data_IF_992863734332
#
_entry.id   IF_992863734332
#
_cell.length_a   1.000
_cell.length_b   1.000
_cell.length_c   1.000
_cell.angle_alpha   90.00
_cell.angle_beta   90.00
_cell.angle_gamma   90.00
#
_symmetry.space_group_name_H-M   'P 1'
#
loop_
_entity.id
_entity.type
_entity.pdbx_description
1 polymer ?
#
# COMPACT_ATOMS: atom_id res chain seq x y z
N UNK A 1 4.14 4.94 -19.04
CA UNK A 1 3.04 3.79 -19.94
C UNK A 1 1.90 4.68 -20.12
N UNK A 2 1.28 4.41 -21.20
CA UNK A 2 0.10 5.57 -21.77
C UNK A 2 -1.46 5.17 -21.39
N UNK A 3 -1.72 3.49 -20.89
CA UNK A 3 -3.32 3.23 -19.93
C UNK A 3 -2.10 2.42 -19.12
N UNK A 4 -3.44 2.16 -18.23
CA UNK A 4 -3.35 0.75 -16.69
C UNK A 4 -3.29 -0.66 -17.80
N UNK A 5 -2.14 -1.38 -17.29
CA UNK A 5 -2.21 -2.59 -17.58
C UNK A 5 -2.60 -3.72 -16.20
N UNK A 6 -4.27 -3.73 -16.38
CA UNK A 6 -4.87 -4.78 -15.55
C UNK A 6 -4.36 -6.14 -15.74
N UNK A 7 -4.16 -6.70 -14.21
CA UNK A 7 -4.18 -8.28 -14.11
C UNK A 7 -5.49 -8.77 -14.29
N UNK A 8 -5.91 -9.69 -15.48
CA UNK A 8 -6.85 -10.38 -16.01
C UNK A 8 -7.24 -11.83 -15.50
N UNK A 9 -6.14 -12.62 -15.29
CA UNK A 9 -5.98 -13.98 -14.75
C UNK A 9 -5.99 -13.87 -13.30
N UNK A 10 -7.15 -15.02 -12.84
CA UNK A 10 -6.47 -15.94 -11.70
C UNK A 10 -5.25 -16.72 -11.61
N UNK A 11 -4.41 -16.00 -11.14
CA UNK A 11 -3.40 -17.20 -11.05
C UNK A 11 -3.20 -17.63 -9.56
N UNK A 12 -2.69 -19.14 -9.54
CA UNK A 12 -2.70 -19.97 -8.30
C UNK A 12 -1.07 -20.30 -7.79
N UNK A 13 -0.60 -19.85 -7.01
CA UNK A 13 1.05 -20.06 -6.60
C UNK A 13 1.29 -21.37 -6.99
N UNK A 14 2.14 -21.86 -7.86
CA UNK A 14 3.31 -22.43 -8.52
C UNK A 14 4.66 -22.85 -8.22
N UNK A 15 5.15 -21.90 -7.51
CA UNK A 15 6.60 -21.89 -6.98
C UNK A 15 6.99 -21.96 -5.22
N UNK A 16 6.16 -20.99 -5.26
CA UNK A 16 6.38 -21.63 -3.13
C UNK A 16 6.11 -22.30 -2.64
N UNK A 17 6.87 -22.91 -1.69
CA UNK A 17 6.29 -23.96 -0.93
C UNK A 17 7.57 -24.30 -0.04
N UNK A 18 6.96 -25.38 1.17
CA UNK A 18 7.31 -25.33 2.29
C UNK A 18 8.88 -25.33 2.52
N UNK A 19 9.48 -24.44 3.29
CA UNK A 19 11.15 -23.83 3.20
C UNK A 19 11.76 -23.00 2.05
N UNK A 20 10.95 -22.84 1.60
CA UNK A 20 11.35 -21.43 0.56
C UNK A 20 11.33 -19.98 1.33
N UNK A 21 11.70 -19.00 1.02
CA UNK A 21 12.16 -17.87 2.20
C UNK A 21 11.31 -16.44 1.69
N UNK A 22 10.44 -15.87 2.79
CA UNK A 22 10.14 -15.00 2.63
C UNK A 22 10.71 -13.83 3.17
N UNK A 23 11.08 -12.44 2.31
CA UNK A 23 11.41 -11.80 3.09
C UNK A 23 10.69 -10.50 2.84
N UNK A 24 10.21 -10.02 3.89
CA UNK A 24 9.31 -8.49 4.21
C UNK A 24 10.59 -7.52 3.96
N UNK A 25 10.52 -6.62 3.15
CA UNK A 25 11.52 -5.44 2.90
C UNK A 25 10.76 -4.07 3.49
N UNK A 26 10.29 -4.24 4.60
CA UNK A 26 9.84 -2.95 5.45
C UNK A 26 9.67 -3.38 7.01
N UNK A 27 8.56 -2.74 7.94
CA UNK A 27 8.41 -3.15 8.79
C UNK A 27 6.64 -2.85 8.96
N UNK A 28 6.38 -4.22 9.57
CA UNK A 28 4.41 -4.69 9.90
C UNK A 28 4.47 -4.00 10.44
N UNK A 29 3.47 -2.90 10.12
CA UNK A 29 2.31 -1.80 11.36
C UNK A 29 1.11 -2.27 11.19
N UNK A 30 0.08 -2.50 12.10
CA UNK A 30 -1.43 -2.46 12.09
C UNK A 30 -1.61 -3.16 11.11
N UNK A 31 -2.75 -3.37 10.36
CA UNK A 31 -3.51 -3.96 9.19
C UNK A 31 -3.26 -3.13 7.94
N UNK A 32 -2.29 -3.67 7.20
CA UNK A 32 -1.99 -3.30 5.78
C UNK A 32 -1.75 -4.07 4.75
N UNK A 33 -1.57 -3.56 3.28
CA UNK A 33 -1.64 -4.39 2.11
C UNK A 33 -0.40 -5.92 2.43
N UNK A 34 0.14 -5.59 3.08
CA UNK A 34 1.60 -6.83 3.46
C UNK A 34 1.28 -7.58 4.14
N UNK A 35 0.38 -7.47 5.41
CA UNK A 35 -0.38 -8.99 6.16
C UNK A 35 -0.94 -10.19 5.05
N UNK A 36 -1.96 -9.38 3.81
CA UNK A 36 -2.21 -10.55 3.43
C UNK A 36 -1.63 -11.10 2.31
N UNK A 37 -0.35 -10.67 2.30
CA UNK A 37 0.65 -11.29 1.22
C UNK A 37 1.33 -12.28 2.17
N UNK A 38 1.84 -11.71 3.47
CA UNK A 38 2.28 -12.37 4.52
C UNK A 38 1.76 -13.64 5.03
N UNK A 39 -0.16 -13.75 5.07
CA UNK A 39 -0.84 -14.76 5.21
C UNK A 39 -0.27 -16.23 3.94
N UNK A 40 -0.25 -15.99 2.91
CA UNK A 40 -0.63 -16.03 1.80
C UNK A 40 1.11 -17.37 2.06
N UNK A 41 2.23 -16.47 2.28
CA UNK A 41 3.80 -17.10 2.31
C UNK A 41 3.77 -18.04 3.42
N UNK A 42 2.88 -17.75 4.57
CA UNK A 42 2.61 -18.54 5.82
C UNK A 42 2.00 -19.88 5.43
N UNK A 43 1.03 -19.64 4.71
CA UNK A 43 -0.09 -20.78 4.22
C UNK A 43 1.16 -21.85 3.51
N UNK A 44 1.82 -21.28 2.81
CA UNK A 44 2.64 -21.95 1.95
C UNK A 44 4.06 -22.61 2.41
N UNK A 45 3.87 -22.39 3.77
CA UNK A 45 5.09 -23.27 4.72
C UNK A 45 6.57 -22.02 4.62
N UNK A 46 6.10 -21.38 3.59
CA UNK A 46 7.52 -20.57 3.78
C UNK A 46 8.07 -19.95 4.84
N UNK A 47 9.47 -19.75 5.14
CA UNK A 47 10.17 -19.11 6.33
C UNK A 47 10.29 -17.94 5.98
N UNK A 48 9.46 -17.11 7.41
CA UNK A 48 8.93 -15.50 6.99
C UNK A 48 10.66 -15.00 7.87
N UNK A 49 11.32 -14.09 7.10
CA UNK A 49 12.39 -13.68 7.57
C UNK A 49 11.63 -11.59 7.30
N UNK A 50 12.24 -10.97 8.01
CA UNK A 50 12.00 -9.29 8.11
C UNK A 50 13.46 -8.79 8.18
N UNK A 51 12.79 -7.38 8.30
CA UNK A 51 13.95 -6.45 8.16
C UNK A 51 13.26 -5.38 9.49
N UNK A 52 13.63 -4.26 10.25
CA UNK A 52 12.95 -3.23 11.07
C UNK A 52 13.74 -2.08 10.57
N UNK A 53 13.17 -0.94 11.08
CA UNK A 53 13.47 -0.08 10.68
C UNK A 53 14.57 0.98 11.32
N UNK A 54 14.46 0.08 12.80
CA UNK A 54 15.27 0.50 13.79
C UNK A 54 14.18 1.48 14.71
N UNK A 55 15.04 1.78 15.60
CA UNK A 55 14.13 3.06 16.70
C UNK A 55 15.24 4.48 16.46
N UNK A 56 14.14 5.66 17.10
CA UNK A 56 15.15 6.74 17.36
C UNK A 56 15.26 6.79 18.84
N UNK A 57 16.73 6.97 19.73
CA UNK A 57 16.71 7.12 21.26
C UNK A 57 16.23 8.60 21.63
N UNK A 58 15.99 9.38 22.64
CA UNK A 58 15.97 10.48 23.24
C UNK A 58 17.11 11.53 22.42
N UNK A 59 17.98 11.25 21.91
CA UNK A 59 19.05 12.30 21.50
C UNK A 59 18.48 12.30 19.76
N UNK A 60 17.18 11.34 19.35
CA UNK A 60 17.27 11.47 18.12
C UNK A 60 17.81 10.40 17.16
N UNK A 61 18.91 10.08 17.62
CA UNK A 61 19.89 9.23 17.39
C UNK A 61 19.32 7.51 16.48
N UNK A 62 19.64 7.30 15.27
CA UNK A 62 19.14 5.39 15.05
C UNK A 62 19.64 4.51 15.78
N UNK A 63 18.80 3.53 16.05
CA UNK A 63 19.12 2.55 16.90
C UNK A 63 18.45 1.50 16.35
N UNK A 64 19.20 0.18 16.68
CA UNK A 64 18.41 -1.56 16.84
C UNK A 64 17.17 -1.51 17.78
N UNK A 65 16.45 -2.27 17.52
CA UNK A 65 15.50 -2.68 18.37
C UNK A 65 15.78 -3.16 19.89
N UNK A 66 15.75 -3.19 21.36
CA UNK A 66 15.86 -3.76 22.08
C UNK A 66 14.98 -5.20 22.23
N UNK A 67 15.56 -6.21 23.22
CA UNK A 67 15.12 -7.55 23.52
C UNK A 67 13.64 -7.56 23.23
N UNK A 68 13.08 -6.45 23.92
CA UNK A 68 11.48 -6.50 24.17
C UNK A 68 10.82 -6.20 22.66
N UNK A 69 11.54 -4.99 22.26
CA UNK A 69 10.53 -4.65 20.55
C UNK A 69 11.03 -5.32 19.59
N UNK A 70 12.33 -5.93 19.63
CA UNK A 70 12.39 -7.29 18.56
C UNK A 70 11.95 -8.57 18.94
N UNK A 71 11.11 -8.79 20.38
CA UNK A 71 10.79 -9.96 20.55
C UNK A 71 8.83 -9.64 19.67
N UNK A 72 8.77 -8.77 20.43
CA UNK A 72 6.92 -7.95 19.87
C UNK A 72 6.81 -7.76 18.32
N UNK A 73 8.05 -7.37 17.80
CA UNK A 73 8.17 -7.23 16.26
C UNK A 73 8.15 -9.01 15.53
N UNK A 74 8.71 -9.82 16.14
CA UNK A 74 9.21 -10.83 15.59
C UNK A 74 8.06 -11.48 15.99
N UNK A 75 6.96 -11.68 16.69
CA UNK A 75 5.97 -12.15 17.11
C UNK A 75 4.60 -11.70 16.07
N UNK A 76 4.51 -10.57 15.95
CA UNK A 76 4.14 -9.94 14.69
C UNK A 76 4.01 -10.10 13.23
N UNK A 77 5.53 -10.36 13.13
CA UNK A 77 5.41 -11.01 12.03
C UNK A 77 5.20 -12.27 11.81
N UNK A 78 5.77 -13.34 12.74
CA UNK A 78 5.51 -14.49 12.84
C UNK A 78 6.32 -15.03 12.21
N UNK A 79 7.95 -14.47 12.37
CA UNK A 79 8.97 -14.72 11.65
C UNK A 79 10.48 -14.03 12.28
N UNK A 80 11.37 -14.48 11.58
CA UNK A 80 12.54 -13.93 12.07
C UNK A 80 12.75 -12.54 11.98
N UNK A 81 13.43 -11.18 12.49
CA UNK A 81 13.95 -9.95 11.83
C UNK A 81 15.29 -9.89 12.42
N UNK A 82 15.62 -9.64 11.07
CA UNK A 82 17.23 -9.37 10.94
C UNK A 82 17.48 -7.63 11.81
N UNK A 83 17.82 -7.42 13.13
CA UNK A 83 18.08 -6.29 13.72
C UNK A 83 18.99 -5.21 13.48
N UNK A 84 18.82 -4.51 12.59
CA UNK A 84 19.83 -3.98 11.71
C UNK A 84 19.19 -2.65 10.73
N UNK A 85 19.18 -1.51 12.11
CA UNK A 85 18.16 -0.49 11.42
C UNK A 85 17.81 0.10 9.55
N UNK A 86 16.96 -0.24 9.25
CA UNK A 86 17.16 -0.26 7.80
C UNK A 86 16.01 1.03 7.08
N UNK A 87 16.25 2.50 8.52
CA UNK A 87 15.06 3.37 8.05
C UNK A 87 15.59 4.02 6.71
N UNK A 88 14.84 4.69 5.93
CA UNK A 88 14.34 5.08 4.64
C UNK A 88 14.45 6.34 4.66
N UNK A 89 14.80 7.18 3.85
CA UNK A 89 14.87 8.48 3.69
C UNK A 89 16.04 9.34 4.53
N UNK A 90 15.66 10.38 3.89
CA UNK A 90 17.31 11.20 4.68
C UNK A 90 16.56 12.71 5.27
N UNK A 91 15.54 12.91 5.93
CA UNK A 91 14.93 13.56 6.63
C UNK A 91 15.34 14.43 7.75
N UNK A 92 16.08 13.15 8.78
CA UNK A 92 16.81 13.11 9.52
C UNK A 92 18.28 13.01 9.47
N UNK A 93 18.58 13.24 8.78
CA UNK A 93 20.26 12.86 8.25
C UNK A 93 21.30 14.22 8.13
N UNK A 94 22.64 14.30 8.49
CA UNK A 94 22.81 15.59 8.47
C UNK A 94 25.00 15.50 8.84
N UNK A 95 25.16 16.13 7.56
CA UNK A 95 26.94 16.39 8.39
C UNK A 95 26.85 16.41 9.52
N UNK A 96 28.10 15.95 10.36
CA UNK A 96 28.10 15.69 11.83
C UNK A 96 28.43 17.16 12.59
N UNK A 97 27.63 17.50 13.23
CA UNK A 97 26.86 18.68 14.08
C UNK A 97 26.21 19.33 13.48
N UNK A 98 25.76 19.47 11.85
CA UNK A 98 24.73 20.22 11.20
C UNK A 98 23.55 20.09 11.24
N UNK A 99 22.84 21.09 10.87
CA UNK A 99 21.48 20.48 11.48
C UNK A 99 20.61 19.71 10.06
N UNK A 100 19.88 18.58 10.56
CA UNK A 100 18.66 18.14 9.41
C UNK A 100 17.82 18.77 8.87
N UNK A 101 17.57 18.06 7.50
CA UNK A 101 16.18 18.82 6.36
C UNK A 101 15.07 18.98 7.33
N UNK A 102 14.76 18.06 8.78
CA UNK A 102 13.40 18.21 9.39
C UNK A 102 13.99 19.58 10.71
N UNK A 103 15.01 20.17 10.68
CA UNK A 103 15.58 21.36 11.36
C UNK A 103 15.33 22.52 10.31
N UNK A 104 16.07 22.55 9.22
CA UNK A 104 15.72 23.18 8.26
C UNK A 104 14.43 23.96 7.73
N UNK A 105 13.18 22.78 8.02
CA UNK A 105 11.92 23.21 7.88
C UNK A 105 11.23 23.69 9.16
N UNK A 106 11.65 23.53 10.61
CA UNK A 106 11.62 23.54 11.65
C UNK A 106 11.37 25.28 12.05
N UNK A 107 12.18 26.23 11.35
CA UNK A 107 12.29 27.52 11.05
C UNK A 107 11.09 28.17 10.28
N UNK A 108 10.62 27.56 9.23
CA UNK A 108 9.79 27.77 8.50
C UNK A 108 8.39 28.43 8.98
N UNK A 109 7.82 29.36 8.81
CA UNK A 109 6.45 29.72 9.46
C UNK A 109 5.34 29.85 8.69
N UNK A 110 3.93 29.39 8.88
CA UNK A 110 2.60 29.41 7.95
C UNK A 110 2.45 30.60 6.87
N UNK A 111 3.33 31.55 7.25
CA UNK A 111 3.03 32.77 7.00
C UNK A 111 4.37 32.83 5.27
N UNK A 112 5.61 32.09 5.77
CA UNK A 112 6.70 31.87 4.83
C UNK A 112 7.23 31.18 4.28
N UNK A 113 6.47 29.76 4.82
CA UNK A 113 6.78 28.54 3.95
C UNK A 113 6.95 28.25 2.04
N UNK A 114 5.57 29.12 1.58
CA UNK A 114 5.92 29.15 0.23
C UNK A 114 7.17 29.66 -0.58
N UNK A 115 7.49 30.87 0.35
CA UNK A 115 8.62 32.24 -0.09
C UNK A 115 10.12 31.27 0.31
N UNK A 116 9.94 30.78 1.11
CA UNK A 116 11.23 30.10 2.31
C UNK A 116 12.03 29.23 0.78
N UNK A 117 13.81 29.52 1.41
CA UNK A 117 14.23 28.83 0.41
C UNK A 117 15.49 27.62 1.33
N UNK A 118 15.90 26.57 0.25
CA UNK A 118 16.79 25.60 1.16
C UNK A 118 18.42 26.05 0.35
N UNK A 119 18.89 25.59 0.75
CA UNK A 119 20.62 25.30 1.00
C UNK A 119 19.98 23.90 -0.10
N UNK A 120 20.24 23.88 -1.13
CA UNK A 120 20.36 22.64 -1.88
C UNK A 120 21.31 22.29 -2.14
N UNK A 121 22.90 22.55 -1.67
CA UNK A 121 23.88 21.83 -1.81
C UNK A 121 24.28 21.27 -0.86
N UNK A 122 23.24 21.70 0.22
CA UNK A 122 23.78 21.39 1.51
C UNK A 122 22.34 19.80 2.14
N UNK A 123 21.26 19.91 1.62
CA UNK A 123 20.46 19.16 1.17
C UNK A 123 21.11 18.33 0.71
N UNK A 124 21.66 18.52 -0.67
CA UNK A 124 21.90 17.08 -1.09
C UNK A 124 23.15 16.68 -0.55
N UNK A 125 24.29 16.70 0.49
CA UNK A 125 24.71 16.05 1.22
C UNK A 125 24.23 15.24 2.03
N UNK A 126 23.40 15.68 3.04
CA UNK A 126 22.27 15.60 3.73
C UNK A 126 21.81 13.69 3.44
N UNK A 127 21.15 14.05 1.67
CA UNK A 127 20.87 13.07 1.14
C UNK A 127 21.95 11.89 0.84
N UNK A 128 23.34 12.57 0.20
CA UNK A 128 24.19 11.38 -0.07
C UNK A 128 25.12 10.42 1.07
N UNK A 129 24.81 11.28 2.42
CA UNK A 129 24.65 10.81 3.81
C UNK A 129 24.15 9.60 4.17
N UNK A 130 22.59 9.91 4.28
CA UNK A 130 21.62 8.96 4.30
C UNK A 130 21.59 8.02 3.41
N UNK A 131 21.92 7.96 1.91
CA UNK A 131 21.85 7.06 1.29
C UNK A 131 22.94 5.77 1.23
N UNK A 132 24.00 6.56 2.15
CA UNK A 132 25.47 5.92 2.20
C UNK A 132 24.99 5.01 3.56
N UNK A 133 24.39 5.53 4.45
CA UNK A 133 24.05 5.24 5.80
C UNK A 133 22.94 3.90 5.39
N UNK A 134 22.05 3.81 4.71
CA UNK A 134 21.37 3.34 4.05
C UNK A 134 21.92 1.85 3.54
N UNK A 135 22.58 1.74 2.47
CA UNK A 135 23.18 1.23 1.74
C UNK A 135 24.36 0.45 3.15
N UNK A 136 24.92 1.07 3.28
CA UNK A 136 25.89 0.23 4.33
C UNK A 136 25.24 -0.59 5.56
N UNK A 137 24.07 -0.28 5.90
CA UNK A 137 23.01 -1.22 6.62
C UNK A 137 22.56 -2.04 6.05
N UNK A 138 22.47 -2.04 4.48
CA UNK A 138 21.48 -2.79 4.10
C UNK A 138 22.45 -4.21 3.14
N UNK A 139 24.03 -3.85 3.13
CA UNK A 139 25.07 -4.93 2.77
C UNK A 139 24.97 -6.13 4.03
N UNK A 140 24.87 -5.09 5.28
CA UNK A 140 24.68 -6.09 6.43
C UNK A 140 23.51 -6.69 6.27
N UNK A 141 22.53 -6.28 6.82
CA UNK A 141 21.09 -7.12 6.02
C UNK A 141 21.19 -8.46 5.11
N UNK A 142 21.93 -8.19 3.91
CA UNK A 142 22.39 -9.09 3.06
C UNK A 142 23.07 -9.87 3.10
N UNK A 143 23.83 -9.84 3.61
CA UNK A 143 25.41 -10.65 4.10
C UNK A 143 24.17 -11.61 5.11
N UNK A 144 23.58 -11.28 6.42
CA UNK A 144 22.81 -11.93 7.26
C UNK A 144 22.03 -12.94 6.85
N UNK A 145 21.63 -12.13 5.91
CA UNK A 145 20.20 -12.84 4.94
C UNK A 145 20.30 -14.30 3.86
N UNK A 146 22.10 -13.56 3.51
CA UNK A 146 22.89 -15.02 2.81
C UNK A 146 22.53 -16.21 3.59
N UNK A 147 23.44 -15.84 4.60
CA UNK A 147 23.29 -17.71 5.11
C UNK A 147 22.65 -17.73 5.88
N UNK A 148 20.84 -17.25 5.52
CA UNK A 148 20.09 -17.91 5.87
C UNK A 148 18.99 -18.69 4.90
N UNK A 149 19.66 -18.54 3.82
CA UNK A 149 19.15 -18.92 2.73
C UNK A 149 19.59 -20.09 1.76
N UNK A 150 19.48 -21.32 2.09
CA UNK A 150 19.64 -22.89 1.63
C UNK A 150 19.86 -22.59 -0.26
N UNK A 151 20.66 -23.08 -0.57
CA UNK A 151 20.78 -23.22 -1.99
C UNK A 151 19.20 -24.49 -2.53
N UNK A 152 18.76 -24.53 -3.99
CA UNK A 152 17.87 -25.27 -4.17
C UNK A 152 16.49 -24.12 -3.70
N UNK A 153 16.45 -23.19 -2.91
CA UNK A 153 15.19 -22.74 -2.22
C UNK A 153 14.37 -21.70 -2.97
N UNK A 154 13.21 -21.36 -3.33
CA UNK A 154 12.97 -19.86 -3.88
C UNK A 154 13.31 -19.05 -2.87
N UNK A 155 13.24 -17.07 -3.16
CA UNK A 155 13.29 -16.21 -2.70
C UNK A 155 12.35 -15.14 -2.86
N UNK A 156 11.18 -15.06 -2.30
CA UNK A 156 10.15 -13.69 -2.37
C UNK A 156 10.33 -12.78 -1.79
N UNK A 157 11.24 -11.70 -2.61
CA UNK A 157 11.24 -10.36 -1.92
C UNK A 157 9.99 -9.23 -1.78
N UNK A 158 9.10 -9.47 -0.35
CA UNK A 158 8.22 -8.34 -0.89
C UNK A 158 8.61 -6.58 -0.13
N UNK A 159 8.52 -5.97 -1.22
CA UNK A 159 8.85 -4.42 -0.71
C UNK A 159 6.96 -3.57 0.01
N UNK A 160 7.57 -2.71 0.74
CA UNK A 160 6.29 -2.13 1.64
C UNK A 160 6.96 -0.75 2.00
N UNK A 161 7.88 -0.26 1.83
CA UNK A 161 8.67 1.29 2.11
C UNK A 161 7.70 1.95 1.34
N UNK A 162 7.34 2.66 2.04
CA UNK A 162 6.46 4.35 1.79
C UNK A 162 6.23 5.34 2.38
N UNK A 163 6.92 6.34 2.13
CA UNK A 163 6.92 7.08 3.36
C UNK A 163 7.94 8.31 2.91
N UNK A 164 8.76 9.11 3.93
CA UNK A 164 9.36 10.12 3.51
C UNK A 164 8.99 11.51 3.99
N UNK A 165 7.29 11.77 4.25
CA UNK A 165 7.07 13.12 4.96
C UNK A 165 8.09 13.56 6.24
N UNK A 166 8.81 14.52 6.22
CA UNK A 166 9.45 15.36 7.25
C UNK A 166 9.02 15.45 8.85
N UNK A 167 8.96 15.25 9.72
CA UNK A 167 8.21 15.72 10.71
C UNK A 167 7.71 17.15 11.75
N UNK A 168 8.34 18.09 10.41
CA UNK A 168 7.91 19.43 10.70
C UNK A 168 6.69 19.92 10.72
N UNK A 169 6.40 20.73 11.54
CA UNK A 169 5.17 20.93 12.39
C UNK A 169 4.21 21.90 10.89
N UNK A 170 5.40 22.87 10.40
CA UNK A 170 4.50 23.64 9.89
C UNK A 170 3.61 22.72 8.56
N UNK A 171 4.45 21.71 8.17
CA UNK A 171 3.85 20.80 7.27
C UNK A 171 2.51 20.23 7.64
N UNK A 172 2.56 19.67 8.92
CA UNK A 172 1.30 19.33 9.30
C UNK A 172 0.41 19.89 9.07
N UNK A 173 0.48 21.51 9.22
CA UNK A 173 -1.05 21.92 9.35
C UNK A 173 -1.27 22.33 7.61
N UNK A 174 -0.26 22.34 6.88
CA UNK A 174 -0.40 22.71 5.40
C UNK A 174 -0.75 21.22 4.56
N UNK A 175 -0.65 20.03 4.93
CA UNK A 175 -1.35 18.69 4.80
C UNK A 175 -3.26 19.01 5.21
N UNK A 176 -2.99 19.68 6.57
CA UNK A 176 -4.40 19.04 6.80
C UNK A 176 -5.29 19.97 5.95
N UNK A 177 -4.71 21.02 5.45
CA UNK A 177 -5.78 22.37 4.55
C UNK A 177 -5.70 21.94 2.71
N UNK A 178 -4.60 21.33 2.83
CA UNK A 178 -4.84 20.26 1.00
C UNK A 178 -5.43 19.45 1.18
N UNK A 179 -5.33 18.00 2.15
CA UNK A 179 -6.12 16.74 2.00
C UNK A 179 -7.27 17.29 2.68
N UNK A 180 -7.71 17.68 3.89
CA UNK A 180 -8.84 18.48 4.13
C UNK A 180 -9.78 19.57 4.30
N UNK A 181 -9.02 20.41 3.14
CA UNK A 181 -9.87 21.60 3.40
C UNK A 181 -10.68 22.17 2.35
N UNK A 182 -11.61 22.71 2.76
CA UNK A 182 -12.92 23.01 2.45
C UNK A 182 -13.07 24.75 2.59
N UNK A 183 -13.74 25.44 1.48
CA UNK A 183 -13.92 26.62 1.40
C UNK A 183 -12.21 27.70 1.71
N UNK A 184 -12.43 28.42 2.71
CA UNK A 184 -11.53 29.12 3.34
C UNK A 184 -10.47 28.74 3.93
N UNK A 185 -10.51 27.49 3.87
CA UNK A 185 -9.94 26.62 4.65
C UNK A 185 -9.09 25.87 3.55
N UNK A 186 -9.56 25.75 1.85
CA UNK A 186 -9.02 24.74 0.85
C UNK A 186 -7.43 25.77 0.79
N UNK A 187 -6.68 24.74 0.38
CA UNK A 187 -4.83 24.95 -0.25
C UNK A 187 -5.16 24.09 -1.53
N UNK A 188 -4.68 24.60 -2.68
CA UNK A 188 -3.95 23.72 -3.68
C UNK A 188 -2.37 23.10 -3.29
N UNK A 189 -2.39 21.52 -3.21
CA UNK A 189 -1.09 20.93 -3.66
C UNK A 189 -0.52 21.83 -4.43
N UNK A 190 -0.90 22.12 -5.31
CA UNK A 190 0.26 23.23 -6.45
C UNK A 190 1.45 23.89 -5.59
N UNK A 191 0.60 24.78 -4.35
CA UNK A 191 1.39 25.96 -3.57
C UNK A 191 2.24 24.90 -2.60
N UNK A 192 2.49 23.65 -2.69
CA UNK A 192 3.13 22.57 -1.75
C UNK A 192 4.31 22.45 -2.65
N UNK A 193 3.97 21.37 -3.84
CA UNK A 193 4.60 21.33 -4.92
C UNK A 193 5.57 22.62 -5.37
N UNK A 194 5.19 23.68 -5.62
CA UNK A 194 6.05 25.02 -5.90
C UNK A 194 7.14 25.68 -5.08
N UNK A 195 6.86 24.97 -4.06
CA UNK A 195 7.64 25.73 -2.52
C UNK A 195 8.59 24.80 -2.78
N UNK A 196 10.03 25.08 -1.83
CA UNK A 196 11.09 24.53 -1.54
C UNK A 196 10.98 23.56 -0.65
N UNK A 197 9.77 23.63 0.58
CA UNK A 197 9.40 22.42 0.89
C UNK A 197 8.94 20.99 0.61
N UNK A 198 8.09 21.37 -0.61
CA UNK A 198 7.61 20.47 -1.49
C UNK A 198 8.78 19.34 -2.41
N UNK A 199 9.33 20.35 -2.66
CA UNK A 199 10.40 20.03 -3.36
C UNK A 199 11.04 18.93 -2.74
N UNK A 200 11.80 19.62 -1.33
CA UNK A 200 12.34 18.66 -0.66
C UNK A 200 11.50 17.20 0.08
N UNK A 201 10.48 17.40 -0.01
CA UNK A 201 9.28 15.98 0.02
C UNK A 201 9.50 15.08 -0.80
N UNK A 202 9.09 15.83 -2.00
CA UNK A 202 9.23 14.67 -3.26
C UNK A 202 10.56 14.20 -3.74
N UNK A 203 11.90 14.75 -3.25
CA UNK A 203 13.16 13.57 -3.13
C UNK A 203 12.88 12.95 -2.12
N UNK A 204 12.34 13.21 -0.98
CA UNK A 204 12.33 12.16 0.55
C UNK A 204 11.25 10.61 -0.30
N UNK A 205 10.40 11.38 -0.84
CA UNK A 205 9.47 10.36 -1.27
C UNK A 205 9.82 9.44 -2.46
N UNK A 206 10.67 9.78 -3.18
CA UNK A 206 11.65 8.99 -4.07
C UNK A 206 12.58 7.97 -3.72
N UNK A 207 13.28 8.61 -2.50
CA UNK A 207 14.41 8.08 -1.56
C UNK A 207 13.35 6.71 -0.79
N UNK A 208 12.51 7.35 -0.07
CA UNK A 208 11.71 5.66 0.67
C UNK A 208 10.45 4.68 0.10
N UNK A 209 9.94 5.83 -0.87
CA UNK A 209 8.66 5.09 -1.64
C UNK A 209 9.31 4.10 -2.72
N UNK A 210 10.16 4.42 -4.00
CA UNK A 210 11.05 3.79 -5.16
C UNK A 210 12.35 3.58 -4.69
N UNK A 211 13.62 4.35 -4.56
CA UNK A 211 14.43 3.76 -4.72
C UNK A 211 15.13 2.79 -3.83
N UNK A 212 14.34 2.90 -2.20
CA UNK A 212 14.51 1.76 -1.66
C UNK A 212 14.60 0.34 -2.57
N UNK A 213 13.05 0.46 -3.61
CA UNK A 213 13.02 -0.95 -4.24
C UNK A 213 14.53 -1.37 -5.39
N UNK A 214 14.95 -0.13 -5.75
CA UNK A 214 16.37 -0.05 -6.59
C UNK A 214 17.26 -1.20 -5.71
N UNK A 215 17.41 -0.28 -4.64
CA UNK A 215 18.00 -0.68 -3.74
C UNK A 215 18.02 -2.35 -3.12
N UNK A 216 17.02 -2.37 -2.63
CA UNK A 216 16.46 -4.12 -2.25
C UNK A 216 16.77 -4.61 -3.79
N UNK A 217 16.81 -4.70 -5.09
CA UNK A 217 17.01 -5.59 -6.03
C UNK A 217 18.79 -5.92 -6.57
N UNK A 218 19.43 -4.52 -6.59
CA UNK A 218 21.29 -4.03 -6.45
C UNK A 218 21.60 -5.13 -5.07
N UNK A 219 21.31 -4.86 -4.41
CA UNK A 219 22.14 -5.00 -3.01
C UNK A 219 21.64 -6.42 -2.82
N UNK A 220 20.55 -7.48 -3.27
CA UNK A 220 20.02 -8.82 -3.80
C UNK A 220 20.75 -9.79 -4.43
N UNK A 221 21.56 -8.82 -5.34
CA UNK A 221 21.78 -9.44 -6.45
C UNK A 221 22.76 -11.21 -6.51
N UNK A 222 23.96 -10.98 -5.69
CA UNK A 222 24.49 -12.10 -5.06
C UNK A 222 23.58 -13.42 -4.47
N UNK A 223 22.73 -12.70 -3.77
CA UNK A 223 21.71 -13.94 -3.27
C UNK A 223 20.91 -14.78 -4.35
N UNK A 224 20.43 -13.18 -5.19
CA UNK A 224 19.73 -14.15 -6.79
C UNK A 224 20.60 -14.67 -7.07
N UNK A 225 21.58 -14.27 -7.45
CA UNK A 225 22.84 -15.04 -8.85
C UNK A 225 22.84 -16.67 -8.24
N UNK A 226 23.08 -16.68 -6.66
CA UNK A 226 23.20 -18.14 -5.89
C UNK A 226 22.28 -18.88 -6.13
N UNK A 227 21.37 -18.23 -6.25
CA UNK A 227 20.15 -19.03 -5.89
C UNK A 227 19.33 -19.36 -7.51
N UNK A 228 19.22 -18.90 -8.18
CA UNK A 228 19.41 -18.89 -9.64
C UNK A 228 20.36 -20.17 -10.49
N UNK A 229 21.53 -19.94 -9.81
CA UNK A 229 22.50 -20.92 -10.14
C UNK A 229 22.30 -22.39 -9.34
N UNK A 230 21.59 -22.67 -8.21
CA UNK A 230 21.09 -23.83 -7.71
C UNK A 230 19.75 -24.48 -7.79
N UNK A 231 19.05 -23.65 -9.20
CA UNK A 231 17.64 -24.11 -9.27
C UNK A 231 16.80 -23.44 -8.85
N UNK A 232 16.85 -22.62 -8.26
CA UNK A 232 15.95 -21.69 -7.13
C UNK A 232 15.20 -20.75 -8.20
N UNK A 233 14.01 -20.02 -7.79
CA UNK A 233 13.71 -18.79 -8.34
C UNK A 233 13.49 -17.52 -6.74
N UNK A 234 13.70 -16.42 -7.73
CA UNK A 234 13.80 -15.80 -7.11
C UNK A 234 12.78 -14.14 -7.63
N UNK A 235 11.80 -13.85 -6.97
CA UNK A 235 10.70 -12.76 -7.18
C UNK A 235 10.61 -11.51 -6.51
N UNK A 236 10.43 -10.36 -7.05
CA UNK A 236 9.73 -8.93 -6.00
C UNK A 236 9.05 -8.15 -6.33
N UNK A 237 8.12 -8.36 -5.56
CA UNK A 237 7.06 -7.49 -5.81
C UNK A 237 7.50 -5.81 -4.71
N UNK A 238 6.65 -4.85 -5.25
CA UNK A 238 6.45 -3.58 -4.67
C UNK A 238 4.88 -3.35 -4.84
N UNK A 239 4.28 -2.72 -3.43
CA UNK A 239 2.85 -2.09 -3.56
C UNK A 239 3.09 -0.74 -4.39
N UNK A 240 2.62 -0.55 -5.05
CA UNK A 240 2.10 0.64 -6.08
C UNK A 240 0.72 1.10 -5.76
N UNK A 241 0.36 2.54 -6.27
CA UNK A 241 -0.62 2.98 -6.34
C UNK A 241 -0.97 4.05 -7.07
N UNK A 242 -1.37 3.83 -8.49
CA UNK A 242 -1.49 4.65 -9.82
C UNK A 242 -2.98 4.60 -10.70
N UNK A 243 -4.27 5.57 -9.80
CA UNK A 243 -5.45 4.86 -9.41
C UNK A 243 -5.87 3.77 -9.76
N UNK A 244 -7.43 3.33 -9.90
CA UNK A 244 -7.78 2.02 -9.72
C UNK A 244 -9.11 1.87 -10.69
N UNK A 245 -9.33 0.72 -11.33
CA UNK A 245 -10.56 0.95 -12.01
C UNK A 245 -11.55 0.02 -11.44
N UNK A 246 -12.98 0.93 -11.45
CA UNK A 246 -13.55 0.76 -10.20
C UNK A 246 -15.24 0.89 -10.99
N UNK A 247 -16.57 -0.17 -10.72
CA UNK A 247 -17.30 -0.12 -11.14
C UNK A 247 -18.22 1.27 -11.38
N UNK A 248 -18.81 1.58 -12.57
CA UNK A 248 -19.01 3.20 -12.83
C UNK A 248 -19.91 2.91 -13.78
N UNK A 249 -21.28 3.03 -13.99
CA UNK A 249 -22.77 2.71 -14.75
C UNK A 249 -22.39 1.37 -15.08
N UNK A 250 -22.30 0.05 -14.31
CA UNK A 250 -21.85 -1.53 -15.09
C UNK A 250 -20.56 -1.23 -15.82
N UNK A 251 -19.72 -0.72 -16.18
CA UNK A 251 -18.30 -1.04 -16.57
C UNK A 251 -17.66 -0.09 -15.57
N UNK A 252 -16.54 -0.97 -15.69
CA UNK A 252 -14.99 -0.84 -15.25
C UNK A 252 -14.09 0.66 -15.62
N UNK A 253 -14.22 1.78 -14.87
CA UNK A 253 -13.49 2.70 -15.35
C UNK A 253 -12.18 2.93 -14.77
N UNK A 254 -11.41 3.59 -15.31
CA UNK A 254 -9.94 4.18 -13.98
C UNK A 254 -10.38 5.35 -13.22
N UNK A 255 -10.20 5.41 -12.00
CA UNK A 255 -10.47 7.09 -11.65
C UNK A 255 -8.70 6.72 -10.51
N UNK A 256 -9.06 7.93 -9.96
CA UNK A 256 -7.56 8.13 -8.36
C UNK A 256 -8.43 9.06 -7.68
N UNK A 257 -7.62 8.75 -6.21
CA UNK A 257 -7.97 9.54 -4.95
C UNK A 257 -6.99 11.11 -5.68
N UNK A 258 -7.58 12.27 -5.72
CA UNK A 258 -6.75 13.54 -6.09
C UNK A 258 -6.89 14.62 -5.07
N UNK A 259 -5.50 15.36 -4.67
CA UNK A 259 -3.92 14.42 -4.67
C UNK A 259 -3.37 13.44 -4.26
N UNK A 260 -3.25 12.76 -4.84
CA UNK A 260 -1.90 11.48 -4.51
C UNK A 260 -0.37 11.91 -4.91
N UNK A 261 -0.08 12.87 -3.73
CA UNK A 261 1.30 13.52 -3.77
C UNK A 261 2.41 12.81 -3.88
N UNK A 262 2.06 11.19 -3.45
CA UNK A 262 3.38 9.86 -3.41
C UNK A 262 3.17 9.98 -5.25
N UNK A 263 2.38 10.19 -6.11
CA UNK A 263 2.54 9.65 -7.39
C UNK A 263 3.75 9.49 -8.37
N UNK A 264 4.51 10.19 -8.07
CA UNK A 264 5.46 10.95 -8.78
C UNK A 264 6.69 9.74 -8.36
N UNK A 265 6.64 9.41 -6.78
CA UNK A 265 7.44 8.25 -6.75
C UNK A 265 6.81 6.85 -6.80
N UNK A 266 5.64 6.73 -7.00
CA UNK A 266 4.89 5.67 -7.59
C UNK A 266 5.59 5.25 -9.52
N UNK A 267 4.90 6.30 -10.03
CA UNK A 267 5.62 6.50 -11.20
C UNK A 267 7.23 5.87 -11.55
N UNK A 268 8.12 6.64 -10.75
CA UNK A 268 9.39 6.29 -10.44
C UNK A 268 9.74 4.61 -10.75
N UNK A 269 8.67 4.32 -9.25
CA UNK A 269 8.82 2.42 -8.53
C UNK A 269 8.41 1.65 -9.57
N UNK A 270 7.91 2.23 -10.57
CA UNK A 270 6.94 1.46 -11.43
C UNK A 270 8.73 1.12 -12.82
N UNK A 271 9.43 3.00 -12.81
CA UNK A 271 10.23 2.51 -14.00
C UNK A 271 11.41 1.53 -13.04
N UNK A 272 11.41 1.31 -11.85
CA UNK A 272 12.84 1.02 -11.11
C UNK A 272 12.34 -0.76 -11.58
N UNK A 273 10.76 -1.25 -11.66
CA UNK A 273 10.80 -2.44 -11.81
C UNK A 273 10.60 -2.68 -13.49
N UNK A 274 10.37 -1.99 -14.28
CA UNK A 274 10.56 -1.98 -15.44
C UNK A 274 12.14 -2.33 -16.26
N UNK A 275 12.70 -1.42 -15.95
CA UNK A 275 14.25 -1.58 -15.99
C UNK A 275 15.15 -2.98 -15.44
N UNK A 276 14.51 -3.17 -14.07
CA UNK A 276 14.49 -4.64 -13.83
C UNK A 276 14.54 -5.73 -14.20
N UNK A 277 13.17 -5.51 -15.14
CA UNK A 277 12.89 -6.78 -16.18
C UNK A 277 13.15 -6.62 -17.13
N UNK A 278 13.82 -5.69 -18.12
CA UNK A 278 14.74 -5.46 -19.24
C UNK A 278 16.10 -6.13 -18.81
N UNK A 279 16.41 -6.20 -17.08
CA UNK A 279 18.01 -6.90 -17.02
C UNK A 279 17.18 -8.24 -16.65
N UNK A 280 16.23 -8.56 -16.78
CA UNK A 280 15.78 -10.24 -16.97
C UNK A 280 14.95 -10.51 -15.32
N UNK A 281 15.48 -9.33 -14.71
CA UNK A 281 15.12 -10.06 -13.11
C UNK A 281 13.82 -9.53 -12.63
N UNK A 282 13.24 -10.53 -12.35
CA UNK A 282 11.32 -10.73 -11.89
C UNK A 282 10.94 -10.07 -10.99
N UNK A 283 11.25 -8.46 -10.72
CA UNK A 283 10.31 -7.30 -10.38
C UNK A 283 9.21 -6.72 -10.75
N UNK A 284 7.81 -6.76 -9.78
CA UNK A 284 6.48 -6.87 -10.28
C UNK A 284 6.15 -5.68 -9.53
N UNK A 285 5.62 -4.40 -9.51
CA UNK A 285 4.70 -3.36 -8.89
C UNK A 285 3.46 -4.05 -9.21
N UNK A 286 3.00 -3.89 -8.17
CA UNK A 286 1.19 -4.22 -8.17
C UNK A 286 0.89 -3.20 -7.64
N UNK A 287 -0.38 -2.03 -8.76
CA UNK A 287 -0.75 -1.20 -8.20
C UNK A 287 -2.41 -1.71 -7.68
N UNK A 288 -2.18 -1.11 -6.67
CA UNK A 288 -3.77 -2.06 -5.54
C UNK A 288 -4.93 -0.73 -5.37
N UNK A 289 -5.95 -1.30 -4.98
CA UNK A 289 -6.96 -0.54 -4.38
C UNK A 289 -6.84 0.45 -3.62
N UNK A 290 -7.97 2.04 -3.79
CA UNK A 290 -7.66 2.23 -2.71
C UNK A 290 -8.61 1.76 -1.30
N UNK A 291 -7.83 1.86 -0.09
CA UNK A 291 -8.09 1.40 1.16
C UNK A 291 -7.93 2.05 2.36
N UNK A 292 -8.74 2.27 3.85
CA UNK A 292 -8.24 2.99 4.69
C UNK A 292 -7.56 2.06 5.21
N UNK A 293 -5.83 2.57 5.89
CA UNK A 293 -5.01 2.14 6.60
C UNK A 293 -4.43 3.34 7.52
N UNK A 294 -3.13 2.80 8.37
CA UNK A 294 -2.39 3.90 9.32
C UNK A 294 -2.08 4.88 8.08
N UNK A 295 -1.34 4.78 7.49
CA UNK A 295 -0.58 5.75 5.89
C UNK A 295 -2.16 6.52 4.63
N UNK A 296 -3.07 5.96 5.27
CA UNK A 296 -4.59 6.21 3.80
C UNK A 296 -4.96 7.37 4.76
N UNK A 297 -5.21 6.88 6.21
CA UNK A 297 -6.19 7.77 7.16
C UNK A 297 -6.46 9.36 7.31
N UNK A 298 -5.06 9.96 6.47
CA UNK A 298 -4.78 11.93 6.46
C UNK A 298 -5.50 11.92 5.40
N UNK A 299 -6.14 11.20 4.18
CA UNK A 299 -7.02 11.36 2.86
C UNK A 299 -8.05 11.26 2.94
N UNK A 300 -8.73 12.42 3.33
CA UNK A 300 -10.38 11.97 3.11
C UNK A 300 -10.59 12.27 1.85
N UNK A 301 -11.66 11.16 1.63
CA UNK A 301 -12.48 10.68 0.18
C UNK A 301 -11.78 9.88 -0.27
N UNK A 302 -10.21 8.77 0.10
CA UNK A 302 -9.62 7.96 -0.43
C UNK A 302 -10.82 6.84 0.10
N UNK A 303 -11.70 6.75 0.42
CA UNK A 303 -12.55 5.41 0.64
C UNK A 303 -13.44 5.62 -0.19
N UNK A 304 -14.16 6.46 -0.93
CA UNK A 304 -14.82 6.48 -1.94
C UNK A 304 -14.98 5.72 -3.03
N UNK A 305 -14.04 5.38 -3.79
CA UNK A 305 -13.59 4.62 -4.60
C UNK A 305 -13.66 3.25 -4.21
N UNK A 306 -13.70 2.92 -2.83
CA UNK A 306 -13.68 1.04 -2.66
C UNK A 306 -15.11 0.75 -2.47
N UNK A 307 -16.25 1.89 -1.94
CA UNK A 307 -17.50 1.00 -1.71
C UNK A 307 -18.17 0.94 -2.87
N UNK A 308 -17.87 0.82 -4.19
CA UNK A 308 -18.42 0.49 -5.48
C UNK A 308 -17.71 -1.05 -5.68
N UNK A 309 -16.56 -1.73 -4.64
CA UNK A 309 -16.24 -2.91 -4.87
C UNK A 309 -17.64 -4.02 -4.48
N UNK A 310 -18.49 -3.87 -3.65
CA UNK A 310 -19.93 -4.37 -3.51
C UNK A 310 -21.04 -4.47 -4.70
N UNK A 311 -20.72 -3.53 -5.10
CA UNK A 311 -21.40 -3.79 -6.62
C UNK A 311 -20.19 -4.80 -7.37
N UNK A 312 -19.06 -4.73 -7.83
CA UNK A 312 -18.24 -5.78 -8.64
C UNK A 312 -18.26 -6.98 -7.97
N UNK A 313 -18.57 -7.32 -6.40
CA UNK A 313 -18.64 -8.33 -5.85
C UNK A 313 -20.10 -9.38 -6.64
N UNK A 314 -21.26 -8.61 -6.91
CA UNK A 314 -22.26 -8.71 -7.31
C UNK A 314 -22.00 -9.12 -8.72
N UNK A 315 -21.46 -8.38 -9.49
CA UNK A 315 -20.89 -8.15 -11.16
C UNK A 315 -20.18 -9.66 -11.09
N UNK A 316 -19.25 -9.93 -10.01
CA UNK A 316 -18.40 -11.04 -10.87
C UNK A 316 -18.96 -12.55 -10.36
N UNK A 317 -20.31 -12.94 -10.81
CA UNK A 317 -20.61 -14.09 -10.36
C UNK A 317 -20.76 -14.44 -8.62
N UNK A 318 -21.04 -13.42 -8.21
CA UNK A 318 -21.07 -13.48 -7.08
C UNK A 318 -22.70 -13.87 -6.12
N UNK A 319 -22.18 -15.11 -5.45
CA UNK A 319 -23.53 -15.59 -5.10
C UNK A 319 -23.67 -15.27 -3.47
N UNK A 320 -24.03 -16.18 -2.95
CA UNK A 320 -24.68 -15.71 -1.20
C UNK A 320 -23.43 -15.36 -0.14
N UNK A 321 -22.20 -15.73 -0.48
CA UNK A 321 -21.31 -14.77 -0.05
C UNK A 321 -21.03 -13.14 -0.08
N UNK A 322 -20.99 -12.85 -1.47
CA UNK A 322 -21.37 -11.41 -1.70
C UNK A 322 -22.47 -10.55 -1.35
N UNK A 323 -23.46 -11.77 -1.29
CA UNK A 323 -25.05 -10.79 -1.03
C UNK A 323 -24.48 -10.79 0.42
N UNK A 324 -24.33 -11.58 1.35
CA UNK A 324 -23.75 -10.99 3.02
C UNK A 324 -22.06 -10.45 2.97
N UNK A 325 -21.65 -9.52 2.50
CA UNK A 325 -20.90 -8.82 1.94
C UNK A 325 -21.97 -7.23 2.13
N UNK A 326 -22.87 -7.26 0.94
CA UNK A 326 -24.00 -6.38 1.25
C UNK A 326 -24.66 -5.78 2.20
N UNK A 327 -25.10 -7.42 3.13
CA UNK A 327 -25.66 -7.41 3.94
C UNK A 327 -24.88 -6.43 5.77
N UNK A 328 -23.45 -7.04 5.80
CA UNK A 328 -22.74 -6.69 6.68
C UNK A 328 -22.29 -5.36 6.71
N UNK A 329 -22.73 -4.70 5.16
CA UNK A 329 -21.86 -3.00 4.85
C UNK A 329 -23.52 -2.37 5.33
N UNK A 330 -24.53 -3.04 4.91
CA UNK A 330 -26.01 -2.38 5.23
C UNK A 330 -26.57 -2.53 6.54
N UNK A 331 -26.08 -3.25 7.59
CA UNK A 331 -26.09 -3.08 8.98
C UNK A 331 -24.91 -1.92 10.23
N UNK A 332 -24.08 -1.62 9.02
CA UNK A 332 -23.51 -0.52 9.55
C UNK A 332 -24.25 1.08 9.15
N UNK A 333 -24.78 1.02 8.40
CA UNK A 333 -25.68 2.49 8.16
C UNK A 333 -26.96 2.49 9.24
N UNK A 334 -27.41 4.14 9.82
CA UNK A 334 -28.20 4.01 10.93
C UNK A 334 -29.97 3.96 10.22
N UNK A 335 -30.49 4.43 10.81
CA UNK A 335 -32.10 3.44 10.32
C UNK A 335 -32.75 4.79 9.89
N UNK A 336 -33.16 4.55 8.49
CA UNK A 336 -33.71 5.15 7.85
C UNK A 336 -33.04 5.28 6.25
N UNK A 337 -31.10 5.11 6.41
CA UNK A 337 -30.67 4.77 5.36
C UNK A 337 -30.07 3.28 4.98
N UNK A 338 -29.79 3.56 3.36
CA UNK A 338 -29.49 1.95 2.66
C UNK A 338 -28.26 2.23 2.05
N UNK A 339 -27.66 1.01 1.43
CA UNK A 339 -26.36 1.00 0.66
C UNK A 339 -26.81 1.72 -0.55
N UNK A 340 -28.02 1.73 -1.11
CA UNK A 340 -28.59 2.35 -2.35
C UNK A 340 -28.36 4.18 -2.59
N UNK A 341 -28.53 4.31 -0.94
CA UNK A 341 -28.49 5.86 -0.61
C UNK A 341 -26.64 6.66 -0.59
N UNK A 342 -25.93 5.75 -0.26
CA UNK A 342 -24.59 5.62 -0.49
C UNK A 342 -24.47 5.37 -2.05
N UNK A 343 -24.35 4.52 -2.43
CA UNK A 343 -24.31 4.13 -4.03
C UNK A 343 -24.45 5.75 -4.83
N UNK A 344 -26.12 6.26 -4.50
CA UNK A 344 -26.19 7.31 -5.33
C UNK A 344 -25.33 8.35 -5.05
N UNK A 345 -25.32 8.58 -3.91
CA UNK A 345 -24.12 9.92 -3.32
C UNK A 345 -22.24 9.69 -4.19
N UNK A 346 -22.04 7.90 -4.24
CA UNK A 346 -21.02 8.21 -5.37
C UNK A 346 -20.88 8.22 -6.53
N UNK A 347 -22.02 7.86 -6.98
CA UNK A 347 -22.31 8.11 -8.53
C UNK A 347 -23.02 9.19 -8.77
N UNK A 348 -23.78 10.31 -8.03
CA UNK A 348 -23.78 11.27 -8.38
C UNK A 348 -22.46 12.07 -8.55
N UNK A 349 -21.44 11.92 -7.26
CA UNK A 349 -20.07 12.60 -7.37
C UNK A 349 -19.32 12.56 -8.81
N UNK A 350 -19.54 10.90 -9.21
CA UNK A 350 -18.48 10.42 -10.43
C UNK A 350 -19.12 11.13 -11.69
N UNK A 351 -20.29 11.37 -11.84
CA UNK A 351 -20.99 11.80 -12.81
C UNK A 351 -20.69 13.46 -12.78
N UNK A 352 -20.13 14.05 -11.63
CA UNK A 352 -20.15 15.34 -11.51
C UNK A 352 -19.14 15.74 -12.71
N UNK A 353 -19.58 16.91 -13.63
CA UNK A 353 -18.43 17.80 -14.51
C UNK A 353 -17.30 17.93 -13.63
N UNK A 354 -17.27 18.39 -12.11
CA UNK A 354 -16.18 19.26 -11.18
C UNK A 354 -15.00 17.41 -11.43
N UNK A 355 -15.62 16.82 -11.75
CA UNK A 355 -14.56 15.54 -11.19
C UNK A 355 -14.08 14.60 -12.76
N UNK A 356 -14.71 15.13 -13.80
CA UNK A 356 -14.13 14.54 -15.06
C UNK A 356 -12.46 14.56 -15.96
N UNK A 357 -12.35 15.89 -15.38
CA UNK A 357 -10.62 16.11 -15.46
C UNK A 357 -9.56 15.19 -14.73
N UNK A 358 -10.28 14.67 -13.79
CA UNK A 358 -9.48 14.15 -12.77
C UNK A 358 -9.26 12.38 -12.80
N UNK A 359 -9.88 11.80 -14.38
CA UNK A 359 -10.04 10.92 -14.79
C UNK A 359 -8.89 10.65 -16.37
N UNK A 360 -8.07 11.84 -16.29
CA UNK A 360 -6.98 11.95 -17.08
C UNK A 360 -5.92 10.95 -16.47
N UNK A 361 -5.92 9.55 -17.03
CA UNK A 361 -4.58 8.90 -16.41
C UNK A 361 -2.97 9.45 -17.15
N UNK A 362 -2.42 10.19 -18.24
CA UNK A 362 -2.17 11.09 -18.58
C UNK A 362 -1.38 12.03 -17.66
N UNK A 363 -2.29 12.97 -17.12
CA UNK A 363 -2.20 13.65 -16.18
C UNK A 363 -1.39 13.49 -14.92
N UNK A 364 -1.92 12.36 -14.08
CA UNK A 364 -1.41 11.89 -12.94
C UNK A 364 -0.12 12.25 -12.15
N UNK A 365 -0.01 12.13 -11.49
CA UNK A 365 -1.00 12.93 -10.55
C UNK A 365 -1.37 14.45 -10.32
N UNK A 366 -2.85 14.97 -10.34
CA UNK A 366 -3.31 15.94 -10.65
C UNK A 366 -3.01 16.78 -9.59
N UNK A 367 -3.41 18.04 -9.38
CA UNK A 367 -3.34 19.45 -8.57
C UNK A 367 -4.66 19.44 -7.36
N UNK A 368 -5.09 18.92 -6.61
CA UNK A 368 -6.52 19.51 -5.79
C UNK A 368 -6.70 20.79 -6.80
N UNK A 369 -8.41 21.04 -7.07
CA UNK A 369 -8.79 22.08 -6.85
C UNK A 369 -9.85 22.78 -6.16
N UNK A 370 -10.54 23.72 -5.51
CA UNK A 370 -11.29 23.78 -4.22
C UNK A 370 -12.84 23.30 -5.10
N UNK A 371 -13.34 23.51 -6.44
CA UNK A 371 -14.40 22.75 -6.34
C UNK A 371 -14.39 20.75 -6.32
N UNK A 372 -13.06 20.80 -6.86
CA UNK A 372 -13.13 18.89 -6.74
C UNK A 372 -13.19 18.47 -5.17
N UNK A 373 -12.34 19.50 -4.11
CA UNK A 373 -12.10 18.83 -2.86
C UNK A 373 -13.38 19.67 -1.93
N UNK A 374 -14.17 20.40 -2.23
CA UNK A 374 -15.53 20.97 -1.52
C UNK A 374 -16.21 19.56 -1.55
N UNK A 375 -16.28 19.01 -3.46
CA UNK A 375 -17.19 18.02 -3.17
C UNK A 375 -16.86 16.79 -2.92
N UNK A 376 -15.27 16.31 -2.95
CA UNK A 376 -15.02 14.42 -2.33
C UNK A 376 -15.18 14.84 -1.37
N UNK A 377 -14.79 15.47 -0.25
CA UNK A 377 -14.74 15.68 1.02
C UNK A 377 -16.31 16.03 1.55
N UNK A 378 -16.85 16.67 0.98
CA UNK A 378 -18.74 16.96 1.08
C UNK A 378 -19.00 15.36 1.36
N UNK A 379 -19.30 14.77 0.15
CA UNK A 379 -19.34 13.46 -0.04
C UNK A 379 -18.93 12.51 0.91
N UNK A 380 -17.80 12.47 1.23
CA UNK A 380 -17.04 11.64 2.40
C UNK A 380 -17.57 12.03 3.49
N UNK A 381 -17.55 13.41 4.41
CA UNK A 381 -18.48 13.01 5.42
C UNK A 381 -20.26 13.16 5.35
N UNK A 382 -20.94 13.03 4.06
CA UNK A 382 -22.28 12.85 4.12
C UNK A 382 -22.16 11.21 4.08
N UNK A 383 -21.59 10.67 3.48
CA UNK A 383 -21.40 9.16 3.54
C UNK A 383 -20.98 8.75 5.10
N UNK A 384 -20.53 9.41 5.86
CA UNK A 384 -19.65 9.18 7.40
C UNK A 384 -20.94 9.38 8.01
N UNK A 385 -22.05 10.58 7.67
CA UNK A 385 -22.97 10.43 8.57
C UNK A 385 -24.20 9.41 8.84
N UNK A 386 -24.28 8.62 7.58
CA UNK A 386 -25.18 7.83 6.73
C UNK A 386 -24.54 6.40 7.91
N UNK A 387 -23.83 6.16 8.77
CA UNK A 387 -22.92 5.10 9.93
C UNK A 387 -23.68 5.47 11.23
N UNK A 388 -24.00 3.96 11.54
CA UNK A 388 -24.46 4.14 13.14
C UNK A 388 -23.40 4.51 14.15
N UNK A 389 -21.85 4.34 14.17
CA UNK A 389 -20.99 4.42 14.70
C UNK A 389 -20.09 5.20 13.45
N UNK A 390 -19.13 6.77 14.17
CA UNK A 390 -18.09 6.87 13.37
C UNK A 390 -17.24 5.60 13.15
N UNK A 391 -16.70 5.34 14.70
CA UNK A 391 -15.44 3.92 14.43
C UNK A 391 -15.77 3.11 13.66
N UNK A 392 -16.59 2.68 12.97
CA UNK A 392 -16.78 1.46 12.16
C UNK A 392 -17.52 1.65 10.89
N UNK A 393 -17.08 1.68 9.87
CA UNK A 393 -17.46 2.44 8.78
C UNK A 393 -17.62 1.02 7.59
N UNK A 394 -17.97 1.19 6.65
CA UNK A 394 -17.90 0.57 5.63
C UNK A 394 -16.58 0.23 4.82
N UNK A 395 -15.84 1.10 4.96
CA UNK A 395 -14.44 1.42 4.71
C UNK A 395 -13.43 0.55 5.08
N UNK A 396 -13.89 -0.16 5.97
CA UNK A 396 -12.86 -0.57 7.07
C UNK A 396 -13.17 -2.25 7.06
N UNK A 397 -14.28 -2.45 6.94
CA UNK A 397 -14.83 -3.71 6.33
C UNK A 397 -14.53 -4.18 5.15
N UNK A 398 -14.18 -2.93 3.97
CA UNK A 398 -14.06 -3.56 2.60
C UNK A 398 -12.36 -3.06 2.32
N UNK A 399 -12.14 -2.50 3.26
CA UNK A 399 -10.49 -2.72 3.38
C UNK A 399 -9.88 -4.20 3.89
N UNK A 400 -10.58 -4.82 4.75
CA UNK A 400 -10.04 -5.99 5.05
C UNK A 400 -10.15 -7.13 3.61
N UNK A 401 -11.45 -7.38 3.33
CA UNK A 401 -11.32 -7.51 1.81
C UNK A 401 -10.48 -7.33 1.08
N UNK A 402 -10.41 -6.15 0.42
CA UNK A 402 -9.00 -5.64 -0.42
C UNK A 402 -7.74 -6.38 0.07
N UNK A 403 -7.62 -6.60 1.19
CA UNK A 403 -6.37 -6.87 1.68
C UNK A 403 -5.81 -8.25 1.63
N UNK A 404 -7.23 -9.23 2.28
CA UNK A 404 -7.13 -10.66 1.38
C UNK A 404 -6.89 -11.14 0.38
N UNK A 405 -7.86 -10.22 -0.52
CA UNK A 405 -7.79 -10.37 -2.26
C UNK A 405 -6.39 -10.23 -3.01
N UNK A 406 -5.76 -9.13 -2.36
CA UNK A 406 -4.65 -8.78 -2.84
C UNK A 406 -3.32 -9.40 -2.70
N UNK A 407 -3.78 -9.77 -1.30
CA UNK A 407 -2.44 -11.02 -1.26
C UNK A 407 -2.27 -12.29 -1.78
N UNK A 408 -3.98 -13.32 -1.58
CA UNK A 408 -3.87 -14.01 -2.53
C UNK A 408 -4.02 -13.88 -4.38
N UNK A 409 -4.00 -12.72 -4.79
CA UNK A 409 -3.20 -12.42 -5.84
C UNK A 409 -1.75 -11.65 -6.64
N UNK A 410 -1.21 -11.39 -5.52
CA UNK A 410 0.11 -11.10 -5.23
C UNK A 410 0.97 -12.65 -5.30
N UNK A 411 0.12 -13.18 -4.16
CA UNK A 411 1.05 -14.19 -4.21
C UNK A 411 1.11 -15.64 -5.26
N UNK A 412 -0.19 -15.66 -6.08
CA UNK A 412 -0.06 -16.29 -7.00
C UNK A 412 0.17 -16.18 -8.15
N UNK A 413 0.16 -14.72 -8.61
CA UNK A 413 0.87 -14.11 -10.16
C UNK A 413 2.18 -13.84 -10.31
N UNK A 414 3.20 -13.84 -8.61
CA UNK A 414 4.43 -13.84 -8.73
C UNK A 414 5.30 -15.07 -9.27
N UNK A 415 4.26 -16.38 -9.07
CA UNK A 415 4.83 -17.42 -9.55
C UNK A 415 5.36 -17.48 -10.95
N UNK A 416 4.44 -16.49 -11.81
CA UNK A 416 5.00 -16.72 -13.00
C UNK A 416 3.69 -15.05 -14.18
N UNK A 417 4.90 -14.07 -13.35
CA UNK A 417 4.86 -12.74 -13.63
C UNK A 417 3.98 -12.23 -14.92
N UNK A 418 3.03 -11.48 -15.14
CA UNK A 418 2.86 -10.94 -16.48
C UNK A 418 3.27 -9.66 -16.76
N UNK A 419 4.00 -8.60 -16.00
CA UNK A 419 4.18 -7.51 -16.22
C UNK A 419 5.16 -6.70 -14.96
N UNK A 420 5.67 -5.34 -15.04
CA UNK A 420 6.10 -4.87 -14.37
C UNK A 420 5.48 -4.45 -12.92
N UNK A 421 4.48 -3.64 -12.81
CA UNK A 421 3.09 -3.28 -13.87
C UNK A 421 2.35 -3.94 -14.17
N UNK A 422 1.90 -4.25 -12.71
CA UNK A 422 -0.03 -4.80 -12.85
C UNK A 422 -0.99 -4.17 -12.20
N UNK A 423 -2.13 -3.51 -12.36
CA UNK A 423 -3.06 -3.58 -11.77
C UNK A 423 -4.16 -4.30 -10.77
N UNK A 424 -4.15 -4.39 -9.58
CA UNK A 424 -5.22 -5.49 -9.09
C UNK A 424 -6.85 -4.31 -9.43
N UNK A 425 -7.22 -4.48 -9.82
CA UNK A 425 -8.42 -3.17 -9.96
C UNK A 425 -9.48 -3.99 -9.59
N UNK A 426 -10.97 -3.75 -9.33
CA UNK A 426 -11.83 -4.03 -8.55
C UNK A 426 -12.85 -5.64 -9.35
N UNK A 427 -12.75 -5.67 -10.61
CA UNK A 427 -12.47 -6.81 -11.22
C UNK A 427 -12.12 -8.36 -11.12
N UNK A 428 -11.03 -8.37 -10.77
CA UNK A 428 -9.81 -9.25 -10.18
C UNK A 428 -9.57 -9.44 -8.82
N UNK A 429 -10.00 -8.46 -8.10
CA UNK A 429 -10.24 -8.29 -6.45
C UNK A 429 -11.48 -8.98 -6.04
N UNK A 430 -12.94 -8.63 -7.22
CA UNK A 430 -13.92 -9.40 -6.50
C UNK A 430 -13.77 -10.47 -6.85
N UNK A 431 -13.45 -10.88 -8.40
CA UNK A 431 -13.29 -12.15 -8.84
C UNK A 431 -12.80 -13.30 -8.23
N UNK A 432 -11.08 -12.92 -7.34
CA UNK A 432 -10.48 -13.53 -6.25
C UNK A 432 -11.83 -13.55 -5.03
N UNK A 433 -11.62 -12.73 -4.58
CA UNK A 433 -12.71 -13.19 -3.20
C UNK A 433 -14.39 -13.96 -3.40
N UNK A 434 -14.83 -13.86 -4.63
CA UNK A 434 -15.80 -15.05 -4.51
C UNK A 434 -15.33 -16.06 -5.01
N UNK A 435 -14.67 -16.08 -5.62
CA UNK A 435 -13.68 -17.61 -5.98
C UNK A 435 -12.91 -18.60 -4.55
N UNK A 436 -12.48 -17.26 -3.68
CA UNK A 436 -11.80 -17.94 -2.85
C UNK A 436 -12.61 -17.86 -1.52
N UNK A 437 -14.06 -17.39 -1.50
CA UNK A 437 -15.52 -18.21 -0.66
C UNK A 437 -16.64 -18.83 -1.56
N UNK A 438 -15.89 -19.70 -2.34
CA UNK A 438 -17.03 -20.76 -2.93
C UNK A 438 -18.23 -21.83 -2.40
N UNK A 439 -16.89 -22.13 -1.10
CA UNK A 439 -17.49 -22.67 -0.75
C UNK A 439 -18.88 -23.04 0.55
N UNK A 440 -18.90 -21.19 1.17
CA UNK A 440 -20.02 -20.84 1.52
C UNK A 440 -21.58 -21.23 0.73
N UNK A 441 -20.87 -21.50 -0.97
CA UNK A 441 -22.65 -21.88 -1.36
C UNK A 441 -22.73 -22.89 -1.23
N UNK A 442 -22.30 -23.88 -0.89
CA UNK A 442 -22.47 -25.44 -0.22
C UNK A 442 -23.26 -25.64 0.92
N UNK A 443 -24.60 -25.84 0.67
CA UNK A 443 -25.31 -26.38 1.97
C UNK A 443 -24.38 -27.41 2.82
N UNK A 444 -24.18 -27.47 3.64
CA UNK A 444 -23.59 -28.36 5.00
C UNK A 444 -24.20 -29.43 4.81
N UNK A 445 -23.92 -31.18 4.25
CA UNK A 445 -24.43 -31.78 4.17
C UNK A 445 -24.38 -32.39 5.73
N UNK A 446 -25.21 -31.98 6.77
CA UNK A 446 -25.31 -32.86 7.87
C UNK A 446 -27.05 -32.52 8.19
N UNK A 447 -27.90 -32.18 7.60
CA UNK A 447 -29.45 -32.81 7.74
C UNK A 447 -30.06 -33.78 7.09
N UNK A 448 -30.00 -35.09 7.89
CA UNK A 448 -31.30 -35.93 7.79
C UNK A 448 -30.96 -37.42 7.17
N UNK A 449 -31.01 -38.33 8.95
CA UNK A 449 -31.42 -39.69 8.80
C UNK A 449 -31.87 -39.47 10.62
N UNK A 450 -32.49 -39.09 11.08
CA UNK A 450 -34.12 -40.32 11.15
C UNK A 450 -33.71 -41.45 11.74
N UNK A 451 -34.43 -41.89 12.65
CA UNK A 451 -34.95 -43.02 13.56
C UNK A 451 -34.23 -44.27 12.65
N UNK A 452 -33.40 -45.47 13.24
CA UNK A 452 -33.96 -46.36 13.70
C UNK A 452 -33.11 -47.61 14.86
N UNK A 453 -34.05 -47.78 15.48
CA UNK A 453 -33.83 -48.32 16.88
C UNK A 453 -32.93 -49.51 16.81
N UNK A 454 -32.30 -49.69 18.24
CA UNK A 454 -31.40 -51.23 18.57
C UNK A 454 -31.39 -51.45 19.65
N UNK A 455 -32.27 -51.96 20.81
CA UNK A 455 -32.20 -52.09 22.21
C UNK A 455 -31.51 -53.16 22.35
N UNK A 456 -30.95 -53.69 23.12
CA UNK A 456 -30.15 -54.38 23.72
C UNK A 456 -30.46 -56.13 24.06
N UNK A 457 -29.68 -57.09 22.97
CA UNK A 457 -29.67 -58.11 23.73
C UNK A 457 -28.12 -58.82 23.06
#
# INVERSE_FOLDING_TARGET
MENPIALNRLAENSVFRKGDVFVLFGELFGRGYATGLLDEARRAGMEIVGITVGRRDENNALRPLDAEELCAAEERLGGKIINIPLMAGFDLDAPAGGPTPTDLLADMTLESWQDDKLDWDYIKQCRDIATARFTNALKQVMAVLDGMIAGGRNVFFAHTMAGGIPKAKVFLVIANRIYKGRGARHMSSQALLDSDMGKLILQNFDEVSAITFRHLIDFSTAIRERIEASGGQVRYTAYGYHGTAVLIDGSYRWQTYTNYTQGYAKMRLEGIAQDAWTAGVKATVYNCPEIRTNSSDVFTGIELPLIPLLLALKKENGGHWAEHQWQACQQLLADGFTMKDVFQKITDMQANEVMRPFYDFSAWPMANSQAQSDLTIGTSNEITQMHRDGKVMISDHLSALVVEATGQLIFGASSEPSGPVQWLNHDIVARRLNASHMQWESPSVAEGAQDSQLEVA
#
